data_IF_730799475428
#
_entry.id   IF_730799475428
#
_cell.length_a   1.000
_cell.length_b   1.000
_cell.length_c   1.000
_cell.angle_alpha   90.00
_cell.angle_beta   90.00
_cell.angle_gamma   90.00
#
_symmetry.space_group_name_H-M   'P 1'
#
loop_
_entity.id
_entity.type
_entity.pdbx_description
1 polymer ?
#
# COMPACT_ATOMS: atom_id res chain seq x y z
N UNK A 1 -30.65 -6.31 24.73
CA UNK A 1 -29.34 -5.96 24.62
C UNK A 1 -28.79 -5.27 23.22
N UNK A 2 -28.83 -4.25 22.97
CA UNK A 2 -29.39 -3.53 21.87
C UNK A 2 -27.33 -3.49 21.64
N UNK A 3 -27.05 -4.34 20.95
CA UNK A 3 -25.46 -4.47 20.35
C UNK A 3 -25.53 -2.90 19.11
N UNK A 4 -24.58 -2.10 20.00
CA UNK A 4 -24.03 -0.53 19.31
C UNK A 4 -23.43 -1.54 17.86
N UNK A 5 -24.09 -0.99 16.69
CA UNK A 5 -23.30 -1.10 15.65
C UNK A 5 -22.23 0.03 15.37
N UNK A 6 -21.26 -0.05 16.01
CA UNK A 6 -20.01 0.63 15.75
C UNK A 6 -20.02 1.00 14.30
N UNK A 7 -20.63 2.26 13.54
CA UNK A 7 -20.61 2.65 12.22
C UNK A 7 -19.09 3.01 11.89
N UNK A 8 -18.53 2.02 11.64
CA UNK A 8 -16.91 2.39 10.89
C UNK A 8 -16.81 3.35 9.92
N UNK A 9 -16.14 4.40 10.29
CA UNK A 9 -16.03 5.44 8.86
C UNK A 9 -14.41 4.85 8.14
N UNK A 10 -15.17 4.83 6.77
CA UNK A 10 -14.27 4.60 5.71
C UNK A 10 -14.18 6.15 4.91
N UNK A 11 -13.36 6.32 3.78
CA UNK A 11 -12.79 7.04 2.49
C UNK A 11 -12.89 5.62 1.67
N UNK A 12 -14.05 6.81 0.57
CA UNK A 12 -14.23 5.28 -0.41
C UNK A 12 -13.85 6.11 -1.60
N UNK A 13 -13.51 5.57 -2.80
CA UNK A 13 -13.89 5.98 -3.97
C UNK A 13 -15.03 6.79 -4.55
N UNK A 14 -15.33 7.52 -4.90
CA UNK A 14 -17.16 8.05 -5.95
C UNK A 14 -16.85 7.48 -7.17
N UNK A 15 -17.61 7.03 -8.17
CA UNK A 15 -17.63 7.35 -9.04
C UNK A 15 -17.43 7.95 -9.97
N UNK A 16 -16.32 7.40 -10.60
CA UNK A 16 -15.27 8.00 -11.99
C UNK A 16 -14.21 8.47 -11.29
N UNK A 17 -13.97 8.37 -9.79
CA UNK A 17 -12.55 8.62 -9.19
C UNK A 17 -11.35 7.21 -9.37
N UNK A 18 -12.46 6.06 -10.20
CA UNK A 18 -11.25 4.66 -9.97
C UNK A 18 -10.59 4.72 -11.21
N UNK A 19 -10.71 5.79 -12.44
CA UNK A 19 -10.28 5.42 -13.27
C UNK A 19 -9.03 6.67 -13.15
N UNK A 20 -8.98 7.86 -12.08
CA UNK A 20 -8.49 8.90 -12.17
C UNK A 20 -6.98 7.92 -10.74
N UNK A 21 -7.98 7.23 -10.06
CA UNK A 21 -6.84 6.39 -9.42
C UNK A 21 -5.80 5.15 -9.76
N UNK A 22 -6.27 4.58 -11.01
CA UNK A 22 -5.30 4.05 -11.84
C UNK A 22 -4.58 4.68 -12.80
N UNK A 23 -4.66 6.05 -12.61
CA UNK A 23 -3.32 6.64 -13.67
C UNK A 23 -2.01 7.02 -12.65
N UNK A 24 -1.00 6.47 -13.31
CA UNK A 24 0.59 6.50 -12.78
C UNK A 24 0.74 8.31 -12.33
N UNK A 25 1.35 8.22 -10.84
CA UNK A 25 1.74 9.50 -10.93
C UNK A 25 3.63 9.98 -10.69
N UNK A 26 4.30 8.70 -11.65
CA UNK A 26 5.09 8.41 -10.96
C UNK A 26 5.60 7.86 -12.44
N UNK A 27 7.12 7.36 -12.34
CA UNK A 27 7.76 7.14 -13.68
C UNK A 27 6.44 5.83 -13.60
N UNK A 28 6.29 5.15 -15.17
CA UNK A 28 5.71 4.00 -14.88
C UNK A 28 6.59 3.09 -15.76
N UNK A 29 7.00 1.93 -15.15
CA UNK A 29 8.18 0.81 -15.67
C UNK A 29 6.89 -0.42 -16.19
N UNK A 30 7.77 -1.00 -16.86
CA UNK A 30 7.38 -2.35 -17.17
C UNK A 30 8.46 -3.62 -17.04
N UNK A 31 8.54 -4.88 -16.30
CA UNK A 31 9.53 -5.73 -16.32
C UNK A 31 10.37 -4.78 -14.90
N UNK A 32 11.56 -5.52 -14.93
CA UNK A 32 12.56 -5.46 -13.79
C UNK A 32 12.60 -3.97 -13.40
N UNK A 33 12.15 -4.04 -11.68
CA UNK A 33 12.81 -3.37 -11.33
C UNK A 33 13.61 -2.71 -10.33
N UNK A 34 14.81 -3.58 -10.47
CA UNK A 34 16.48 -3.77 -10.19
C UNK A 34 16.88 -2.38 -10.20
N UNK A 35 16.97 -2.04 -11.28
CA UNK A 35 18.01 -0.63 -11.77
C UNK A 35 17.61 0.86 -10.84
N UNK A 36 15.91 0.68 -10.48
CA UNK A 36 15.68 1.76 -10.26
C UNK A 36 15.76 1.72 -8.11
N UNK A 37 15.35 0.32 -7.93
CA UNK A 37 15.27 0.08 -6.66
C UNK A 37 16.82 0.08 -6.09
N UNK A 38 17.48 -0.45 -6.47
CA UNK A 38 19.48 -1.04 -6.59
C UNK A 38 19.91 0.02 -5.92
N UNK A 39 19.80 0.83 -7.18
CA UNK A 39 20.95 2.25 -7.80
C UNK A 39 20.94 3.27 -7.15
N UNK A 40 20.18 3.24 -5.83
CA UNK A 40 19.94 4.82 -4.81
C UNK A 40 19.98 4.56 -3.77
N UNK A 41 19.89 5.31 -3.19
CA UNK A 41 20.07 5.42 -1.65
C UNK A 41 18.07 5.60 -1.36
N UNK A 42 17.73 5.37 -0.93
CA UNK A 42 15.84 5.11 -0.25
C UNK A 42 15.75 5.56 0.97
N UNK A 43 15.37 6.58 0.96
CA UNK A 43 14.64 6.71 2.61
C UNK A 43 13.88 5.30 3.28
N UNK A 44 13.00 4.98 2.46
CA UNK A 44 12.62 3.81 2.28
C UNK A 44 11.93 3.36 0.86
N UNK A 45 12.07 2.08 1.25
CA UNK A 45 11.17 1.10 -0.41
C UNK A 45 10.12 1.09 -0.07
N UNK A 46 8.72 1.02 -0.25
CA UNK A 46 7.54 1.06 0.13
C UNK A 46 6.52 -0.20 -1.09
N UNK A 47 6.38 -1.12 -1.36
CA UNK A 47 5.86 -1.63 -2.45
C UNK A 47 4.41 -2.37 -2.34
N UNK A 48 3.35 -1.78 -3.06
CA UNK A 48 1.89 -2.20 -2.79
C UNK A 48 1.57 -2.82 -3.83
N UNK A 49 0.74 -3.97 -3.77
CA UNK A 49 0.35 -4.67 -4.51
C UNK A 49 1.29 -5.86 -4.17
N UNK A 50 0.43 -7.29 -4.40
CA UNK A 50 1.14 -9.17 -4.55
C UNK A 50 2.33 -9.24 -5.33
N UNK A 51 2.02 -8.21 -6.41
CA UNK A 51 2.77 -8.76 -7.70
C UNK A 51 3.62 -7.88 -7.58
N UNK A 52 3.83 -6.43 -7.64
CA UNK A 52 4.40 -5.95 -7.50
C UNK A 52 5.71 -5.89 -6.07
N UNK A 53 5.11 -6.51 -4.58
CA UNK A 53 5.93 -7.07 -3.61
C UNK A 53 6.94 -7.57 -4.51
N UNK A 54 6.64 -8.71 -5.18
CA UNK A 54 6.97 -9.82 -5.77
C UNK A 54 8.47 -9.69 -6.35
N UNK A 55 8.32 -8.82 -7.51
CA UNK A 55 9.44 -7.91 -8.53
C UNK A 55 9.96 -6.76 -7.60
N UNK A 56 9.68 -6.55 -6.34
CA UNK A 56 10.80 -5.37 -5.05
C UNK A 56 11.50 -6.63 -4.91
N UNK A 57 11.18 -7.90 -4.18
CA UNK A 57 11.71 -8.92 -3.17
C UNK A 57 12.83 -9.52 -4.70
N UNK A 58 12.33 -9.91 -5.96
CA UNK A 58 13.50 -10.10 -6.93
C UNK A 58 14.62 -9.09 -7.15
N UNK A 59 14.05 -8.13 -6.59
CA UNK A 59 15.16 -6.26 -7.58
C UNK A 59 16.72 -7.23 -6.71
N UNK A 60 16.78 -7.70 -5.88
CA UNK A 60 18.64 -7.44 -4.72
C UNK A 60 18.40 -6.70 -3.83
N UNK A 61 17.42 -5.70 -3.70
CA UNK A 61 17.36 -5.03 -2.40
C UNK A 61 15.64 -5.38 -1.70
N UNK A 62 15.71 -5.67 -0.91
CA UNK A 62 14.39 -6.19 0.01
C UNK A 62 14.02 -4.75 0.68
N UNK A 63 12.67 -4.78 0.12
CA UNK A 63 11.81 -3.30 0.53
C UNK A 63 11.59 -3.40 2.07
N UNK A 64 11.45 -2.06 2.38
CA UNK A 64 11.62 -1.46 3.97
C UNK A 64 10.03 -2.20 4.31
N UNK A 65 8.78 -2.08 3.22
CA UNK A 65 7.53 -2.06 3.50
C UNK A 65 7.04 -2.63 2.04
N UNK A 66 6.13 -3.47 2.93
CA UNK A 66 5.47 -4.45 1.91
C UNK A 66 3.65 -4.42 2.25
N UNK A 67 2.84 -3.72 1.58
CA UNK A 67 1.50 -3.71 1.49
C UNK A 67 1.12 -5.32 0.30
N UNK A 68 0.23 -5.82 1.10
CA UNK A 68 -0.45 -6.90 0.15
C UNK A 68 -1.91 -7.30 1.00
N UNK A 69 -2.55 -8.06 -0.14
CA UNK A 69 -3.86 -8.60 0.33
C UNK A 69 -3.85 -10.37 0.70
N UNK A 70 -2.20 -10.73 -0.49
CA UNK A 70 -2.24 -11.86 -0.14
C UNK A 70 -3.11 -12.88 -1.43
N UNK A 71 -3.93 -12.28 -2.09
CA UNK A 71 -5.38 -12.73 -2.91
C UNK A 71 -4.29 -13.41 -4.37
N UNK A 72 -3.48 -12.80 -4.93
CA UNK A 72 -2.46 -13.24 -6.41
C UNK A 72 -2.04 -14.80 -5.80
N UNK A 73 -1.32 -15.39 -4.74
CA UNK A 73 -0.82 -16.17 -4.00
C UNK A 73 -1.20 -17.58 -3.45
N UNK A 74 -2.50 -17.57 -3.90
CA UNK A 74 -3.62 -18.07 -3.44
C UNK A 74 -3.68 -19.95 -3.99
N UNK A 75 -2.84 -20.20 -4.89
CA UNK A 75 -2.27 -21.68 -5.37
C UNK A 75 -0.59 -21.64 -4.99
N UNK A 76 -0.13 -21.13 -3.99
CA UNK A 76 1.21 -21.70 -3.27
C UNK A 76 1.22 -22.28 -1.71
N UNK A 77 1.66 -23.42 -1.14
CA UNK A 77 0.89 -23.95 0.06
C UNK A 77 1.74 -23.45 1.10
N UNK A 78 2.81 -22.58 1.08
CA UNK A 78 3.37 -21.99 2.36
C UNK A 78 2.87 -20.67 1.74
N UNK A 79 2.13 -20.10 3.33
CA UNK A 79 1.92 -18.87 3.15
C UNK A 79 3.14 -17.36 2.86
N UNK A 80 2.19 -16.63 2.48
CA UNK A 80 3.16 -15.23 1.85
C UNK A 80 3.78 -14.68 3.53
N UNK A 81 3.44 -14.74 4.62
CA UNK A 81 3.91 -14.20 5.47
C UNK A 81 4.81 -15.51 6.39
N UNK A 82 5.05 -16.50 6.20
CA UNK A 82 5.81 -17.46 6.12
C UNK A 82 7.41 -17.23 5.59
N UNK A 83 7.23 -16.66 4.12
CA UNK A 83 8.22 -16.41 3.03
C UNK A 83 8.48 -15.11 3.86
N UNK A 84 7.73 -14.02 4.18
CA UNK A 84 8.65 -12.97 5.00
C UNK A 84 9.30 -13.01 6.28
N UNK A 85 8.47 -13.79 6.92
CA UNK A 85 9.35 -13.87 8.43
C UNK A 85 10.45 -14.50 8.09
N UNK A 86 10.76 -15.25 6.90
CA UNK A 86 12.18 -16.51 6.83
C UNK A 86 13.17 -14.72 6.26
N UNK A 87 13.11 -13.48 5.64
CA UNK A 87 13.15 -12.54 5.08
C UNK A 87 13.56 -11.77 6.09
N UNK A 88 13.17 -12.10 7.48
CA UNK A 88 12.94 -10.83 8.64
C UNK A 88 12.29 -9.89 8.67
N UNK A 89 10.93 -10.07 8.14
CA UNK A 89 10.07 -9.02 8.08
C UNK A 89 9.07 -9.42 9.29
N UNK A 90 8.45 -8.35 9.86
CA UNK A 90 7.92 -8.55 11.44
C UNK A 90 6.24 -8.32 9.69
N UNK A 91 5.10 -9.49 10.58
CA UNK A 91 4.10 -9.40 9.83
C UNK A 91 3.04 -8.74 10.60
N UNK A 92 2.03 -7.79 10.09
CA UNK A 92 1.11 -6.86 10.59
C UNK A 92 -0.25 -7.20 10.14
N UNK A 93 -1.15 -7.49 10.34
CA UNK A 93 -2.58 -8.04 9.85
C UNK A 93 -3.26 -6.63 9.77
N UNK A 94 -3.88 -6.08 9.16
CA UNK A 94 -4.68 -4.75 8.93
C UNK A 94 -6.37 -5.28 8.31
N UNK A 95 -7.27 -4.76 8.60
CA UNK A 95 -8.81 -4.74 8.10
C UNK A 95 -8.57 -3.53 7.46
N UNK A 96 -9.03 -3.50 5.68
CA UNK A 96 -9.36 -2.26 5.01
C UNK A 96 -10.32 -3.03 4.09
N UNK A 97 -11.66 -2.34 3.91
CA UNK A 97 -12.45 -3.25 3.08
C UNK A 97 -12.58 -2.88 1.57
N UNK A 98 -12.79 -3.65 0.52
CA UNK A 98 -12.82 -3.23 -0.71
C UNK A 98 -13.17 -1.61 -1.03
N UNK A 99 -12.24 -0.93 -2.25
CA UNK A 99 -12.72 0.02 -2.53
C UNK A 99 -12.81 1.64 -2.01
N UNK A 100 -12.10 1.84 -0.48
CA UNK A 100 -11.58 2.39 0.50
C UNK A 100 -11.19 2.35 1.35
N UNK A 101 -10.54 3.26 2.18
CA UNK A 101 -9.74 2.97 3.48
C UNK A 101 -10.20 3.66 4.31
N UNK A 102 -9.89 2.51 6.28
CA UNK A 102 -10.19 3.13 7.03
C UNK A 102 -9.05 4.23 7.74
N UNK A 103 -9.58 5.23 8.64
CA UNK A 103 -9.18 5.98 9.55
C UNK A 103 -8.20 5.01 10.17
N UNK A 104 -8.44 4.01 10.69
CA UNK A 104 -7.50 3.35 11.41
C UNK A 104 -6.41 2.78 10.53
N UNK A 105 -6.59 2.23 9.37
CA UNK A 105 -5.63 1.26 8.44
C UNK A 105 -4.58 2.83 7.68
N UNK A 106 -5.42 3.70 8.20
CA UNK A 106 -4.23 4.86 7.69
C UNK A 106 -3.29 5.37 8.97
N UNK A 107 -3.95 5.60 10.39
CA UNK A 107 -3.07 5.81 11.51
C UNK A 107 -2.21 4.44 11.54
N UNK A 108 -2.47 3.29 11.23
CA UNK A 108 -1.52 2.32 11.52
C UNK A 108 -0.47 2.05 10.78
N UNK A 109 -0.82 2.32 9.17
CA UNK A 109 0.25 2.55 8.24
C UNK A 109 1.54 3.32 8.41
N UNK A 110 0.62 5.01 8.40
CA UNK A 110 1.41 5.81 8.90
C UNK A 110 2.55 6.09 9.89
N UNK A 111 2.10 5.00 11.09
CA UNK A 111 2.81 4.68 12.25
C UNK A 111 4.28 3.70 11.89
N UNK A 112 3.59 2.95 10.99
CA UNK A 112 4.49 1.99 10.54
C UNK A 112 5.90 2.66 9.52
N UNK A 113 5.19 3.41 8.76
CA UNK A 113 6.16 3.68 7.80
C UNK A 113 6.83 5.04 8.15
N UNK A 114 7.13 5.48 9.88
CA UNK A 114 7.41 6.35 10.56
C UNK A 114 9.03 5.45 11.03
N UNK A 115 8.23 4.06 11.87
CA UNK A 115 9.44 3.07 12.45
C UNK A 115 10.26 2.72 11.44
N UNK A 116 11.24 2.07 12.30
CA UNK A 116 12.19 1.07 12.03
C UNK A 116 11.97 -0.31 11.30
N UNK A 117 12.76 -1.10 10.80
CA UNK A 117 12.73 -2.47 10.61
C UNK A 117 12.07 -2.66 9.17
N UNK A 118 11.83 -3.94 8.73
CA UNK A 118 11.08 -4.61 7.81
C UNK A 118 9.89 -4.74 7.99
N UNK A 119 8.88 -4.55 7.12
CA UNK A 119 7.28 -5.19 7.96
C UNK A 119 6.17 -4.98 6.47
N UNK A 120 5.68 -6.40 6.80
CA UNK A 120 4.66 -6.92 5.45
C UNK A 120 3.76 -6.46 6.45
N UNK A 121 2.69 -5.70 5.96
CA UNK A 121 1.12 -5.62 5.85
C UNK A 121 0.41 -5.91 5.39
N UNK A 122 -0.23 -7.57 5.80
CA UNK A 122 -1.31 -8.06 5.41
C UNK A 122 -2.63 -7.41 5.51
N UNK A 123 -3.01 -7.49 4.50
CA UNK A 123 -4.47 -6.31 4.04
C UNK A 123 -5.98 -7.72 3.91
N UNK A 124 -6.69 -7.74 5.30
CA UNK A 124 -7.42 -8.23 5.17
C UNK A 124 -8.59 -7.34 4.52
N UNK A 125 -8.69 -7.81 3.01
CA UNK A 125 -9.45 -6.76 1.94
C UNK A 125 -9.01 -5.96 0.58
N UNK A 126 -9.10 -5.33 0.43
CA UNK A 126 -8.06 -4.73 -0.76
C UNK A 126 -7.26 -3.20 -0.06
N UNK A 127 -5.58 -3.56 -1.20
CA UNK A 127 -4.40 -3.10 -0.67
C UNK A 127 -4.42 -1.73 -1.41
N UNK A 128 -5.02 -1.79 -2.26
CA UNK A 128 -4.67 -0.67 -3.47
C UNK A 128 -5.26 0.77 -3.12
N UNK A 129 -5.78 1.28 -2.15
CA UNK A 129 -6.49 2.35 -1.53
C UNK A 129 -5.37 2.97 -0.63
N UNK A 130 -4.77 1.68 0.11
CA UNK A 130 -3.35 2.51 1.02
C UNK A 130 -2.19 2.94 0.11
N UNK A 131 -2.04 2.72 -0.95
CA UNK A 131 -1.41 3.91 -1.47
C UNK A 131 -1.25 5.22 -1.22
N UNK A 132 -2.66 5.65 -1.14
CA UNK A 132 -2.33 6.89 -0.91
C UNK A 132 -1.87 7.25 0.37
N UNK A 133 -2.65 6.46 1.66
CA UNK A 133 -1.55 7.10 3.18
C UNK A 133 -0.29 6.72 2.61
N UNK A 134 0.05 5.56 1.83
CA UNK A 134 1.36 5.00 2.11
C UNK A 134 2.57 6.83 0.90
N UNK A 135 1.87 7.43 0.06
CA UNK A 135 2.48 8.37 -0.38
C UNK A 135 2.26 9.33 1.10
N UNK A 136 1.26 9.32 1.60
CA UNK A 136 1.04 10.94 2.65
C UNK A 136 1.96 10.82 3.05
N UNK A 137 2.30 9.29 3.75
CA UNK A 137 2.64 9.14 5.43
C UNK A 137 4.55 8.90 5.58
N UNK A 138 5.15 8.31 4.03
CA UNK A 138 5.95 7.67 3.42
C UNK A 138 6.86 9.05 4.25
N UNK A 139 8.50 8.97 4.64
CA UNK A 139 9.52 10.12 4.75
C UNK A 139 10.07 10.35 3.22
N UNK A 140 10.14 11.74 3.44
CA UNK A 140 10.69 12.33 1.69
C UNK A 140 12.20 11.63 1.65
N UNK A 141 12.03 11.48 0.25
CA UNK A 141 12.96 11.02 -0.30
C UNK A 141 12.74 9.31 -0.24
N UNK A 142 11.66 8.72 0.25
CA UNK A 142 11.07 7.40 -0.02
C UNK A 142 10.50 7.05 -1.70
N UNK A 143 10.82 5.56 -1.93
CA UNK A 143 10.35 5.06 -3.42
C UNK A 143 8.92 4.70 -2.67
N UNK A 144 7.88 4.72 -3.52
CA UNK A 144 6.64 3.92 -3.53
C UNK A 144 6.68 3.49 -4.76
N UNK A 145 6.05 2.12 -4.35
CA UNK A 145 5.61 1.38 -6.18
C UNK A 145 4.60 0.53 -6.06
N UNK A 146 3.35 0.90 -6.91
CA UNK A 146 2.65 0.13 -7.07
C UNK A 146 2.35 -0.41 -8.13
N UNK A 147 1.30 -0.99 -8.02
CA UNK A 147 0.97 -1.55 -9.47
C UNK A 147 -0.02 -0.82 -10.53
N UNK A 148 0.29 -0.65 -11.70
CA UNK A 148 -1.35 -0.45 -12.48
C UNK A 148 -1.67 -1.35 -13.20
N UNK A 149 -2.97 -1.59 -13.41
CA UNK A 149 -3.67 -3.00 -14.10
C UNK A 149 -3.08 -3.03 -15.20
N UNK A 150 -2.67 -3.98 -16.57
CA UNK A 150 -2.27 -4.14 -17.57
C UNK A 150 -1.57 -3.32 -17.85
N UNK A 151 -0.73 -2.49 -16.94
CA UNK A 151 0.38 -1.20 -17.43
C UNK A 151 1.70 -1.34 -17.04
N UNK A 152 1.51 -2.02 -15.94
CA UNK A 152 3.10 -2.43 -15.09
C UNK A 152 2.87 -1.60 -13.70
N UNK A 153 3.72 -1.07 -13.19
CA UNK A 153 4.37 -0.54 -11.91
C UNK A 153 4.37 1.22 -12.16
N UNK A 154 3.93 2.21 -11.35
CA UNK A 154 4.40 3.31 -10.92
C UNK A 154 4.88 3.54 -9.73
N UNK A 155 6.31 4.66 -10.08
CA UNK A 155 7.29 4.76 -9.16
C UNK A 155 7.37 6.06 -8.78
N UNK A 156 6.68 6.28 -7.35
CA UNK A 156 7.09 7.42 -7.14
C UNK A 156 7.58 8.05 -6.47
N UNK A 157 8.87 8.66 -6.43
CA UNK A 157 9.40 9.33 -5.23
C UNK A 157 9.07 10.71 -4.57
N UNK A 158 8.54 10.26 -3.01
CA UNK A 158 7.91 11.24 -2.07
C UNK A 158 8.77 12.12 -1.72
N UNK A 159 7.35 13.17 -1.54
CA UNK A 159 7.88 14.65 -1.50
C UNK A 159 6.83 15.55 -0.89
N UNK A 160 6.89 16.59 -0.52
CA UNK A 160 6.13 17.73 0.57
C UNK A 160 4.92 17.62 -0.27
N UNK A 161 5.21 17.87 -1.99
CA UNK A 161 4.04 17.78 -2.69
C UNK A 161 3.00 17.13 -2.62
N UNK A 162 3.67 15.80 -3.12
CA UNK A 162 3.13 14.16 -3.36
C UNK A 162 2.44 14.26 -2.03
N UNK A 163 3.05 14.55 -0.96
CA UNK A 163 2.25 13.80 0.47
C UNK A 163 0.92 14.77 0.47
N UNK A 164 1.08 16.29 0.28
CA UNK A 164 -0.13 16.87 0.42
C UNK A 164 -0.88 16.85 -0.72
N UNK A 165 -0.63 16.15 -1.92
CA UNK A 165 -1.79 15.99 -2.95
C UNK A 165 -2.75 14.78 -2.57
N UNK A 166 -1.69 13.30 -2.07
CA UNK A 166 -2.29 12.59 -1.75
C UNK A 166 -3.27 12.44 -0.16
N UNK A 167 -3.00 13.56 0.53
CA UNK A 167 -3.89 13.77 1.62
C UNK A 167 -5.01 14.54 1.24
N UNK A 168 -4.96 15.49 -0.10
CA UNK A 168 -6.00 16.12 -0.31
C UNK A 168 -7.15 15.56 -1.10
N UNK A 169 -6.66 14.33 -1.79
CA UNK A 169 -7.15 13.26 -2.14
C UNK A 169 -8.17 12.11 -1.03
N UNK A 170 -7.83 11.87 -0.30
CA UNK A 170 -7.85 11.27 1.16
C UNK A 170 -9.03 12.19 1.54
N UNK A 171 -8.28 13.76 2.07
CA UNK A 171 -10.11 14.03 2.15
C UNK A 171 -11.34 14.20 1.15
N UNK A 172 -11.01 14.23 0.15
CA UNK A 172 -12.28 14.09 -1.06
C UNK A 172 -12.93 12.53 -1.16
N UNK A 173 -12.16 11.91 -0.53
CA UNK A 173 -12.99 10.58 -0.33
C UNK A 173 -13.60 10.37 0.68
N UNK A 174 -14.22 11.14 1.80
CA UNK A 174 -14.77 11.16 2.74
C UNK A 174 -15.97 10.41 2.77
N UNK A 175 -16.57 9.64 2.66
CA UNK A 175 -18.19 8.98 2.83
C UNK A 175 -18.11 8.24 4.16
N UNK A 176 -19.43 8.10 4.93
CA UNK A 176 -19.52 7.16 6.04
C UNK A 176 -20.52 6.31 5.48
N UNK A 177 -19.82 5.15 5.36
CA UNK A 177 -20.64 3.79 5.15
C UNK A 177 -20.20 3.10 6.79
N UNK A 178 -21.32 1.85 6.24
CA UNK A 178 -21.34 0.94 7.62
C UNK A 178 -21.08 -0.44 6.78
N UNK A 179 -19.83 -0.52 7.35
CA UNK A 179 -19.31 -2.05 6.68
C UNK A 179 -19.73 -2.90 7.83
N UNK A 180 -20.33 -4.01 7.12
CA UNK A 180 -20.42 -5.21 7.79
C UNK A 180 -18.97 -5.85 8.70
N UNK A 181 -19.57 -6.07 9.86
CA UNK A 181 -19.08 -6.69 10.88
C UNK A 181 -19.01 -8.27 10.93
#
# INVERSE_FOLDING_TARGET
MSSSRRRRLQLSLKAGERVDFAQPRGALVRGDLSPFISGRSWAKVICVGDVVASYCIKSGRLPDVMIVDGKTKRQQPIGLDVEAKALGYDVIRIVNPPGGVTPEAIERLCKILKGPGRQLLLIEGEEDMLTLPALMCAPAGSLVIYGIPDRGASLVVTNRDISREAQTRLLRLLVMSSWPS
#
